data_IF_965767104987
#
_entry.id   IF_965767104987
#
_cell.length_a   1.000
_cell.length_b   1.000
_cell.length_c   1.000
_cell.angle_alpha   90.00
_cell.angle_beta   90.00
_cell.angle_gamma   90.00
#
_symmetry.space_group_name_H-M   'P 1'
#
loop_
_entity.id
_entity.type
_entity.pdbx_description
1 polymer ?
#
# COMPACT_ATOMS: atom_id res chain seq x y z
N UNK A 1 -3.32 35.88 -49.12
CA UNK A 1 -2.84 35.47 -48.03
C UNK A 1 -3.52 35.27 -46.50
N UNK A 2 -4.54 36.64 -46.60
CA UNK A 2 -5.36 36.63 -45.48
C UNK A 2 -6.53 35.83 -45.15
N UNK A 3 -7.23 35.71 -46.62
CA UNK A 3 -8.22 34.84 -46.46
C UNK A 3 -7.95 32.99 -46.73
N UNK A 4 -6.59 32.92 -46.63
CA UNK A 4 -6.30 31.44 -46.68
C UNK A 4 -5.93 30.96 -45.18
N UNK A 5 -5.32 31.86 -43.72
CA UNK A 5 -5.11 31.88 -43.12
C UNK A 5 -6.47 31.60 -41.80
N UNK A 6 -7.64 32.52 -42.18
CA UNK A 6 -8.97 32.86 -41.67
C UNK A 6 -9.40 31.36 -42.26
N UNK A 7 -9.25 30.84 -43.46
CA UNK A 7 -10.19 29.88 -43.93
C UNK A 7 -9.60 28.28 -42.54
N UNK A 8 -7.98 28.41 -42.72
CA UNK A 8 -7.09 27.31 -41.80
C UNK A 8 -7.79 27.72 -40.35
N UNK A 9 -8.32 29.20 -39.91
CA UNK A 9 -8.45 28.89 -38.49
C UNK A 9 -9.94 28.67 -38.37
N UNK A 10 -11.06 29.12 -38.90
CA UNK A 10 -12.31 28.98 -39.27
C UNK A 10 -12.05 27.20 -39.02
N UNK A 11 -11.99 26.53 -39.97
CA UNK A 11 -11.58 24.97 -40.61
C UNK A 11 -11.19 24.27 -39.24
N UNK A 12 -10.25 25.09 -38.68
CA UNK A 12 -9.82 24.19 -36.88
C UNK A 12 -10.61 25.11 -36.16
N UNK A 13 -12.00 25.77 -36.04
CA UNK A 13 -12.82 25.97 -35.24
C UNK A 13 -14.47 25.30 -35.16
N UNK A 14 -14.32 24.92 -36.68
CA UNK A 14 -15.86 24.08 -37.24
C UNK A 14 -15.15 22.61 -37.54
N UNK A 15 -14.06 21.84 -36.96
CA UNK A 15 -13.54 20.51 -37.28
C UNK A 15 -14.59 19.65 -36.39
N UNK A 16 -15.60 18.78 -37.46
CA UNK A 16 -16.53 18.07 -36.46
C UNK A 16 -15.46 17.45 -35.51
N UNK A 17 -15.21 17.46 -34.67
CA UNK A 17 -14.85 16.21 -33.35
C UNK A 17 -14.72 15.13 -34.26
N UNK A 18 -13.43 14.67 -33.96
CA UNK A 18 -13.08 13.69 -34.62
C UNK A 18 -14.21 12.25 -34.07
N UNK A 19 -15.22 11.54 -34.42
CA UNK A 19 -15.85 10.86 -34.00
C UNK A 19 -15.40 9.27 -34.02
N UNK A 20 -14.72 9.02 -33.00
CA UNK A 20 -13.77 7.92 -32.78
C UNK A 20 -12.42 8.28 -31.81
N UNK A 21 -11.58 7.20 -30.89
CA UNK A 21 -10.49 7.36 -30.54
C UNK A 21 -9.39 7.96 -31.09
N UNK A 22 -8.30 9.20 -29.90
CA UNK A 22 -7.11 9.61 -30.43
C UNK A 22 -6.41 8.08 -30.93
N UNK A 23 -5.46 8.00 -32.29
CA UNK A 23 -4.43 6.59 -32.03
C UNK A 23 -3.03 7.70 -32.26
N UNK A 24 -2.21 7.40 -30.80
CA UNK A 24 -1.24 8.35 -30.49
C UNK A 24 0.13 7.25 -30.99
N UNK A 25 1.17 7.34 -31.68
CA UNK A 25 1.94 6.60 -32.33
C UNK A 25 2.93 7.19 -31.50
N UNK A 26 3.83 5.96 -31.81
CA UNK A 26 5.27 5.67 -30.89
C UNK A 26 6.28 7.17 -30.46
N UNK A 27 6.12 8.03 -31.28
CA UNK A 27 6.92 9.37 -31.35
C UNK A 27 6.33 9.87 -30.08
N UNK A 28 4.90 9.89 -29.88
CA UNK A 28 4.16 11.13 -29.84
C UNK A 28 3.75 10.63 -28.01
N UNK A 29 3.65 9.18 -27.77
CA UNK A 29 3.74 8.87 -26.46
C UNK A 29 4.34 8.00 -25.50
N UNK A 30 5.93 8.21 -26.69
CA UNK A 30 6.81 7.80 -25.62
C UNK A 30 7.17 6.29 -25.10
N UNK A 31 6.31 5.13 -25.37
CA UNK A 31 6.56 4.10 -24.62
C UNK A 31 8.06 3.70 -25.67
N UNK A 32 8.77 2.96 -24.91
CA UNK A 32 9.14 1.95 -25.48
C UNK A 32 9.06 0.64 -25.60
N UNK A 33 8.57 -0.28 -26.38
CA UNK A 33 7.93 -1.45 -26.86
C UNK A 33 9.03 -2.38 -25.94
N UNK A 34 10.60 -2.47 -25.52
CA UNK A 34 11.35 -3.19 -25.16
C UNK A 34 11.07 -3.30 -23.64
N UNK A 35 10.18 -2.58 -22.94
CA UNK A 35 9.84 -2.23 -21.59
C UNK A 35 8.69 -2.42 -21.27
N UNK A 36 7.68 -3.15 -22.05
CA UNK A 36 6.47 -4.00 -22.52
C UNK A 36 7.31 -5.22 -21.66
N UNK A 37 5.93 -5.80 -21.05
CA UNK A 37 6.07 -7.22 -20.69
C UNK A 37 6.02 -8.46 -22.08
N UNK A 38 6.59 -9.28 -22.08
CA UNK A 38 6.74 -10.21 -23.18
C UNK A 38 5.38 -11.23 -22.98
N UNK A 39 5.34 -11.22 -22.13
CA UNK A 39 3.98 -12.24 -21.55
C UNK A 39 3.30 -11.47 -21.74
N UNK A 40 2.75 -10.20 -21.82
CA UNK A 40 1.31 -9.43 -22.37
C UNK A 40 1.57 -9.29 -23.87
N UNK A 41 2.11 -8.67 -24.41
CA UNK A 41 2.30 -9.12 -25.81
C UNK A 41 1.92 -10.60 -26.38
N UNK A 42 2.32 -11.82 -25.65
CA UNK A 42 1.88 -12.85 -26.04
C UNK A 42 0.56 -13.55 -25.85
N UNK A 43 0.22 -12.44 -24.49
CA UNK A 43 -1.26 -12.77 -24.86
C UNK A 43 -2.41 -12.08 -25.18
N UNK A 44 -1.39 -10.73 -25.51
CA UNK A 44 -2.49 -9.53 -26.93
C UNK A 44 -2.57 -10.61 -28.12
N UNK A 45 -0.65 -11.30 -28.71
CA UNK A 45 -1.28 -11.97 -29.63
C UNK A 45 -1.98 -13.35 -29.49
N UNK A 46 -2.12 -14.44 -28.95
CA UNK A 46 -2.59 -15.43 -29.15
C UNK A 46 -4.32 -14.80 -28.98
N UNK A 47 -4.54 -13.96 -28.43
CA UNK A 47 -6.07 -13.29 -28.59
C UNK A 47 -6.31 -12.95 -29.69
N UNK A 48 -5.64 -12.60 -30.80
CA UNK A 48 -5.40 -11.83 -31.81
C UNK A 48 -5.55 -12.91 -32.99
N UNK A 49 -4.76 -13.85 -32.60
CA UNK A 49 -4.57 -15.11 -33.71
C UNK A 49 -5.96 -15.92 -33.23
N UNK A 50 -6.99 -15.69 -32.49
CA UNK A 50 -8.09 -16.26 -32.52
C UNK A 50 -9.48 -14.90 -33.02
N UNK A 51 -9.01 -13.89 -33.41
CA UNK A 51 -9.81 -13.14 -34.33
C UNK A 51 -10.42 -12.25 -33.18
N UNK A 52 -9.76 -11.80 -31.77
CA UNK A 52 -10.18 -10.91 -30.79
C UNK A 52 -9.38 -9.44 -30.64
N UNK A 53 -10.16 -9.15 -30.18
CA UNK A 53 -9.06 -7.91 -29.99
C UNK A 53 -8.25 -7.38 -28.82
N UNK A 54 -7.11 -6.99 -28.33
CA UNK A 54 -6.79 -7.31 -27.32
C UNK A 54 -5.32 -6.00 -27.19
N UNK A 55 -5.30 -5.44 -26.21
CA UNK A 55 -4.90 -4.33 -25.82
C UNK A 55 -4.25 -4.04 -24.13
N UNK A 56 -3.35 -3.51 -24.38
CA UNK A 56 -2.46 -3.36 -23.12
C UNK A 56 -3.08 -2.34 -22.41
N UNK A 57 -3.03 -2.08 -20.95
CA UNK A 57 -4.30 -1.00 -20.16
C UNK A 57 -3.63 -0.99 -18.71
N UNK A 58 -4.48 0.26 -18.91
CA UNK A 58 -4.85 0.38 -16.93
C UNK A 58 -3.06 1.04 -16.28
N UNK A 59 -2.72 0.55 -15.47
CA UNK A 59 -1.16 1.18 -14.77
C UNK A 59 -0.06 0.72 -15.51
N UNK A 60 -0.18 0.67 -16.12
CA UNK A 60 1.17 0.05 -17.10
C UNK A 60 1.59 1.00 -18.06
N UNK A 61 0.40 0.78 -19.16
CA UNK A 61 0.68 2.13 -19.81
C UNK A 61 0.76 3.22 -19.31
N UNK A 62 0.25 3.81 -18.39
CA UNK A 62 0.41 5.05 -17.58
C UNK A 62 1.58 5.48 -17.57
N UNK A 63 2.10 4.54 -16.41
CA UNK A 63 3.83 4.21 -16.10
C UNK A 63 4.89 4.15 -16.78
N UNK A 64 4.34 3.43 -17.69
CA UNK A 64 5.24 3.53 -19.09
C UNK A 64 5.47 4.91 -20.01
N UNK A 65 4.55 5.56 -20.40
CA UNK A 65 4.44 6.98 -20.89
C UNK A 65 4.93 7.67 -20.28
N UNK A 66 5.27 7.51 -18.48
CA UNK A 66 5.65 8.80 -17.69
C UNK A 66 7.10 8.46 -17.32
N UNK A 67 7.79 7.27 -18.39
CA UNK A 67 8.77 6.53 -18.12
C UNK A 67 9.12 5.97 -16.83
N UNK A 68 8.01 5.28 -15.83
CA UNK A 68 8.17 4.27 -15.22
C UNK A 68 7.96 3.14 -15.46
N UNK A 69 8.35 1.76 -14.45
CA UNK A 69 8.37 0.46 -14.89
C UNK A 69 7.49 0.08 -14.61
N UNK A 70 6.55 -0.43 -15.06
CA UNK A 70 5.32 -1.52 -14.57
C UNK A 70 5.63 -2.11 -13.49
N UNK A 71 4.47 -2.46 -12.42
CA UNK A 71 4.78 -3.44 -11.33
C UNK A 71 3.97 -4.86 -12.13
N UNK A 72 2.87 -4.58 -12.72
CA UNK A 72 1.98 -5.37 -13.79
C UNK A 72 1.48 -4.89 -14.45
N UNK A 73 0.86 -6.03 -15.58
CA UNK A 73 0.66 -5.82 -16.86
C UNK A 73 -0.73 -6.39 -17.05
N UNK A 74 -1.96 -5.64 -17.75
CA UNK A 74 -3.07 -5.62 -17.73
C UNK A 74 -3.39 -5.60 -19.02
N UNK A 75 -4.18 -6.70 -18.91
CA UNK A 75 -4.90 -7.26 -20.87
C UNK A 75 -6.36 -7.01 -20.87
N UNK A 76 -6.87 -6.12 -21.78
CA UNK A 76 -8.68 -5.74 -21.79
C UNK A 76 -8.82 -6.46 -23.18
N UNK A 77 -10.07 -6.97 -23.37
CA UNK A 77 -9.85 -7.58 -24.76
C UNK A 77 -11.77 -7.91 -24.88
N UNK A 78 -11.58 -7.87 -26.59
CA UNK A 78 -13.51 -8.19 -26.40
C UNK A 78 -13.83 -9.62 -26.05
N UNK A 79 -12.43 -10.70 -25.48
CA UNK A 79 -13.23 -12.42 -25.22
C UNK A 79 -13.77 -12.37 -23.87
N UNK A 80 -14.84 -13.53 -24.39
CA UNK A 80 -15.28 -13.37 -22.42
C UNK A 80 -14.39 -14.36 -21.86
N UNK A 81 -14.46 -14.20 -20.32
CA UNK A 81 -13.69 -15.13 -19.76
C UNK A 81 -13.25 -16.58 -19.63
N UNK A 82 -14.64 -16.93 -20.51
CA UNK A 82 -14.79 -18.60 -20.92
C UNK A 82 -14.24 -18.82 -22.36
N UNK A 83 -14.35 -17.81 -23.22
CA UNK A 83 -13.22 -17.46 -24.40
C UNK A 83 -11.83 -18.00 -24.18
N UNK A 84 -11.62 -16.53 -23.22
CA UNK A 84 -10.06 -16.56 -23.07
C UNK A 84 -9.25 -17.68 -22.47
N UNK A 85 -10.03 -18.46 -21.38
CA UNK A 85 -9.90 -19.42 -20.38
C UNK A 85 -8.91 -20.55 -21.74
N UNK A 86 -9.54 -21.16 -22.87
CA UNK A 86 -8.91 -22.41 -23.70
C UNK A 86 -8.02 -21.97 -23.79
N UNK A 87 -7.89 -20.82 -24.05
CA UNK A 87 -6.50 -20.13 -25.53
C UNK A 87 -5.53 -20.85 -24.34
N UNK A 88 -5.32 -20.57 -23.30
CA UNK A 88 -4.01 -20.74 -22.45
C UNK A 88 -3.92 -21.83 -21.67
N UNK A 89 -2.88 -22.81 -21.81
CA UNK A 89 -2.89 -24.05 -20.63
C UNK A 89 -2.89 -23.82 -19.20
N UNK A 90 -2.10 -22.50 -19.03
CA UNK A 90 -2.63 -21.85 -17.44
C UNK A 90 -3.28 -20.70 -17.15
N UNK A 91 -4.73 -20.75 -17.47
CA UNK A 91 -5.43 -19.58 -17.41
C UNK A 91 -6.59 -20.42 -16.32
N UNK A 92 -7.01 -19.26 -15.59
CA UNK A 92 -7.87 -19.22 -14.53
C UNK A 92 -8.95 -18.01 -14.90
N UNK A 93 -10.72 -18.59 -14.76
CA UNK A 93 -11.06 -17.39 -14.12
C UNK A 93 -11.09 -17.17 -12.67
N UNK A 94 -11.48 -15.93 -12.53
CA UNK A 94 -10.71 -14.99 -11.03
C UNK A 94 -12.14 -14.77 -10.90
N UNK A 95 -12.71 -13.84 -9.42
CA UNK A 95 -13.65 -13.47 -9.36
C UNK A 95 -15.31 -13.35 -9.53
N UNK A 96 -16.59 -13.50 -8.57
CA UNK A 96 -17.53 -14.07 -8.55
C UNK A 96 -18.08 -12.39 -9.21
N UNK A 97 -17.67 -10.62 -8.29
CA UNK A 97 -18.57 -9.93 -9.44
C UNK A 97 -17.98 -9.06 -10.50
N UNK A 98 -16.82 -9.32 -11.06
CA UNK A 98 -16.14 -9.28 -11.87
C UNK A 98 -15.39 -10.54 -12.59
N UNK A 99 -15.35 -10.84 -13.48
CA UNK A 99 -14.76 -11.52 -13.74
C UNK A 99 -13.71 -11.61 -14.52
N UNK A 100 -12.38 -11.99 -14.17
CA UNK A 100 -11.68 -12.11 -15.38
C UNK A 100 -10.11 -12.71 -15.23
N UNK A 101 -9.46 -13.31 -16.12
CA UNK A 101 -8.71 -14.48 -16.21
C UNK A 101 -7.34 -14.16 -16.34
N UNK A 102 -6.62 -15.21 -14.99
CA UNK A 102 -4.90 -14.80 -14.60
C UNK A 102 -4.42 -16.11 -15.57
N UNK A 103 -3.70 -15.38 -16.60
CA UNK A 103 -3.22 -16.31 -17.58
C UNK A 103 -1.79 -16.17 -16.92
N UNK A 104 -1.05 -17.36 -16.35
CA UNK A 104 0.29 -17.53 -15.61
C UNK A 104 1.40 -18.06 -16.00
N UNK A 105 2.07 -17.33 -15.95
CA UNK A 105 3.79 -17.20 -16.57
C UNK A 105 4.64 -17.66 -15.47
N UNK A 106 5.25 -18.62 -15.21
CA UNK A 106 6.34 -19.16 -13.98
C UNK A 106 5.63 -18.07 -12.80
N UNK A 107 6.63 -16.76 -12.51
CA UNK A 107 6.18 -16.02 -11.46
C UNK A 107 5.27 -14.64 -11.57
N UNK A 108 5.09 -14.59 -12.85
CA UNK A 108 4.38 -13.63 -13.48
C UNK A 108 2.99 -14.03 -13.68
N UNK A 109 1.96 -13.14 -13.70
CA UNK A 109 0.59 -13.28 -14.24
C UNK A 109 0.03 -12.07 -14.61
N UNK A 110 -0.48 -12.40 -15.74
CA UNK A 110 -0.83 -11.77 -16.96
C UNK A 110 -2.68 -11.43 -16.89
N UNK A 111 -3.12 -10.24 -15.51
CA UNK A 111 -4.43 -10.33 -15.97
C UNK A 111 -5.35 -9.86 -16.97
N UNK A 112 -6.29 -10.66 -17.51
CA UNK A 112 -6.65 -10.32 -18.51
C UNK A 112 -8.57 -10.03 -18.65
N UNK A 113 -9.13 -8.88 -18.84
CA UNK A 113 -10.35 -8.94 -18.43
C UNK A 113 -10.85 -8.57 -19.86
N UNK A 114 -12.17 -8.94 -19.88
CA UNK A 114 -13.23 -8.18 -21.42
C UNK A 114 -13.68 -6.55 -20.96
N UNK A 115 -13.63 -6.04 -21.64
CA UNK A 115 -14.20 -5.26 -22.13
C UNK A 115 -15.66 -4.70 -21.33
N UNK A 116 -16.25 -3.93 -20.64
CA UNK A 116 -17.20 -4.04 -19.90
C UNK A 116 -18.05 -2.60 -20.63
N UNK A 117 -19.11 -3.31 -20.84
CA UNK A 117 -20.56 -2.15 -21.22
C UNK A 117 -21.12 -1.71 -19.78
N UNK A 118 -22.02 -0.03 -20.70
CA UNK A 118 -22.27 0.43 -19.10
C UNK A 118 -23.10 -0.30 -18.33
N UNK A 119 -23.08 0.45 -17.55
CA UNK A 119 -24.53 0.13 -16.69
C UNK A 119 -25.39 0.53 -16.65
N UNK A 120 -26.39 -0.73 -16.87
CA UNK A 120 -27.55 -1.01 -17.53
C UNK A 120 -29.11 -0.80 -16.18
N UNK A 121 -29.84 -0.13 -16.05
CA UNK A 121 -30.99 0.17 -14.82
C UNK A 121 -31.42 -1.77 -14.42
N UNK A 122 -30.81 -2.57 -14.89
CA UNK A 122 -31.15 -4.08 -14.43
C UNK A 122 -29.86 -4.74 -13.43
N UNK A 123 -28.85 -4.03 -13.45
CA UNK A 123 -27.78 -4.15 -12.74
C UNK A 123 -28.40 -4.27 -11.15
N UNK A 124 -28.15 -5.66 -10.53
CA UNK A 124 -28.15 -6.30 -8.59
C UNK A 124 -27.71 -4.40 -8.44
N UNK A 125 -28.27 -3.48 -7.62
CA UNK A 125 -27.40 -2.97 -6.90
C UNK A 125 -27.88 -3.18 -5.24
N UNK A 126 -27.25 -2.86 -4.46
CA UNK A 126 -27.65 -2.78 -2.80
C UNK A 126 -28.56 -2.07 -2.66
N UNK A 127 -29.10 -1.88 -1.32
CA UNK A 127 -29.95 -0.66 -1.04
C UNK A 127 -29.06 0.56 -0.66
N UNK A 128 -27.74 0.88 -1.25
CA UNK A 128 -26.97 2.08 -1.22
C UNK A 128 -26.50 2.48 -2.50
N UNK A 129 -27.22 1.87 -3.84
CA UNK A 129 -26.81 2.06 -4.83
C UNK A 129 -25.44 1.15 -5.91
N UNK A 130 -24.99 0.47 -4.86
CA UNK A 130 -23.53 -0.07 -5.42
C UNK A 130 -24.15 -1.36 -6.47
N UNK A 131 -23.46 -1.25 -7.81
CA UNK A 131 -23.54 -3.16 -8.29
C UNK A 131 -23.04 -3.86 -8.04
N UNK A 132 -24.07 -4.98 -7.69
CA UNK A 132 -23.81 -6.18 -7.57
C UNK A 132 -23.00 -7.15 -7.84
N UNK A 133 -22.86 -7.23 -9.30
CA UNK A 133 -23.12 -8.04 -10.47
C UNK A 133 -22.88 -7.09 -11.65
N UNK A 134 -21.15 -6.57 -12.16
CA UNK A 134 -20.81 -6.53 -13.45
C UNK A 134 -20.36 -6.96 -14.31
N UNK A 135 -20.75 -8.51 -14.89
CA UNK A 135 -20.20 -9.04 -15.77
C UNK A 135 -21.36 -8.95 -17.10
N UNK A 136 -21.20 -7.12 -17.52
CA UNK A 136 -21.94 -6.67 -18.94
C UNK A 136 -20.73 -6.72 -19.55
N UNK A 137 -20.70 -7.08 -20.52
CA UNK A 137 -19.22 -7.33 -22.14
C UNK A 137 -20.02 -6.17 -22.89
N UNK A 138 -18.75 -5.38 -23.21
CA UNK A 138 -19.22 -3.72 -24.42
C UNK A 138 -17.91 -3.86 -25.03
N UNK A 139 -17.98 -2.74 -26.00
CA UNK A 139 -16.92 -2.53 -26.67
C UNK A 139 -15.93 -1.47 -25.98
N UNK A 140 -15.03 -1.00 -26.59
CA UNK A 140 -13.54 -0.51 -26.04
C UNK A 140 -13.83 0.62 -25.57
N UNK A 141 -15.11 1.38 -25.88
CA UNK A 141 -14.88 2.67 -25.76
C UNK A 141 -16.13 2.93 -24.60
N UNK A 142 -16.74 1.91 -24.43
CA UNK A 142 -17.96 1.62 -23.00
C UNK A 142 -16.88 1.17 -22.18
N UNK A 143 -15.89 0.58 -22.03
CA UNK A 143 -15.21 0.31 -21.05
C UNK A 143 -14.27 1.70 -20.89
N UNK A 144 -14.16 1.93 -21.56
CA UNK A 144 -13.03 3.41 -21.30
C UNK A 144 -13.60 4.31 -20.64
N UNK A 145 -15.29 4.94 -21.04
CA UNK A 145 -15.77 5.49 -19.98
C UNK A 145 -16.07 4.53 -18.94
N UNK A 146 -16.40 3.84 -18.71
CA UNK A 146 -16.59 3.35 -17.08
C UNK A 146 -14.92 3.55 -16.47
N UNK A 147 -13.91 3.53 -16.93
CA UNK A 147 -12.76 3.67 -15.86
C UNK A 147 -12.76 4.94 -15.30
N UNK A 148 -12.05 5.18 -14.18
CA UNK A 148 -11.88 6.58 -13.05
C UNK A 148 -11.25 7.56 -14.01
N UNK A 149 -9.88 7.42 -13.87
CA UNK A 149 -9.38 8.64 -14.64
C UNK A 149 -8.92 8.30 -15.92
N UNK A 150 -8.78 9.66 -17.24
CA UNK A 150 -8.36 9.52 -18.56
C UNK A 150 -7.02 8.71 -18.90
N UNK A 151 -6.17 8.90 -17.78
CA UNK A 151 -5.30 8.18 -17.64
C UNK A 151 -4.81 7.09 -17.54
N UNK A 152 -5.97 6.40 -17.09
CA UNK A 152 -5.92 4.70 -16.57
C UNK A 152 -6.71 4.14 -18.18
N UNK A 153 -7.23 4.64 -18.74
CA UNK A 153 -8.26 4.66 -19.73
C UNK A 153 -7.59 4.56 -21.38
N UNK A 154 -6.37 4.61 -21.24
CA UNK A 154 -4.89 4.44 -22.53
C UNK A 154 -5.17 2.78 -22.62
N UNK A 155 -5.18 2.48 -24.05
CA UNK A 155 -5.04 0.92 -24.65
C UNK A 155 -3.73 1.02 -25.69
N UNK A 156 -2.94 0.49 -25.25
CA UNK A 156 -1.63 0.12 -25.96
C UNK A 156 -1.58 -1.29 -27.27
N UNK A 157 -1.17 -0.55 -27.93
CA UNK A 157 -1.69 -2.18 -29.32
C UNK A 157 -0.19 -2.67 -29.11
N UNK A 158 0.37 -3.41 -28.79
CA UNK A 158 1.73 -4.08 -29.04
C UNK A 158 2.20 -4.58 -30.50
N UNK A 159 1.09 -4.63 -31.31
CA UNK A 159 1.90 -4.48 -32.84
C UNK A 159 1.49 -3.67 -33.87
N UNK A 160 0.71 -2.62 -33.97
CA UNK A 160 0.90 -0.82 -34.15
C UNK A 160 1.68 -0.33 -33.18
N UNK A 161 1.79 -0.35 -32.16
CA UNK A 161 2.93 0.70 -30.84
C UNK A 161 1.91 2.24 -31.12
N UNK A 162 0.46 1.53 -30.90
CA UNK A 162 -0.36 2.62 -30.82
C UNK A 162 -0.72 2.81 -29.58
N UNK A 163 -0.79 3.80 -29.14
CA UNK A 163 -2.08 4.19 -27.86
C UNK A 163 -3.41 4.83 -28.23
N UNK A 164 -4.53 4.11 -27.96
CA UNK A 164 -5.80 4.41 -28.55
C UNK A 164 -6.37 5.31 -27.10
N UNK A 165 -6.54 6.34 -27.44
CA UNK A 165 -7.24 7.23 -26.04
C UNK A 165 -8.22 7.73 -26.49
N UNK A 166 -9.15 7.52 -25.48
CA UNK A 166 -10.94 8.31 -25.60
C UNK A 166 -11.06 9.35 -25.11
N UNK A 167 -10.27 9.55 -24.31
CA UNK A 167 -10.01 10.89 -23.19
C UNK A 167 -9.66 11.83 -22.65
N UNK A 168 -8.23 12.18 -23.96
CA UNK A 168 -7.08 13.04 -23.75
C UNK A 168 -6.04 12.85 -22.53
N UNK A 169 -5.67 10.85 -22.13
CA UNK A 169 -5.52 10.65 -21.29
C UNK A 169 -4.16 10.82 -21.72
N UNK A 170 -3.40 10.66 -22.86
CA UNK A 170 -2.09 11.19 -23.32
C UNK A 170 -1.82 12.42 -22.56
N UNK A 171 -2.34 13.39 -23.40
CA UNK A 171 -2.18 14.63 -23.09
C UNK A 171 -2.11 15.47 -21.46
N UNK A 172 -3.13 14.67 -20.71
CA UNK A 172 -3.08 15.02 -19.21
C UNK A 172 -2.14 14.42 -18.54
N UNK A 173 -1.50 13.30 -19.24
CA UNK A 173 -0.34 12.82 -18.77
C UNK A 173 0.71 13.76 -18.70
N UNK A 174 0.80 14.00 -20.01
CA UNK A 174 1.83 15.20 -20.35
C UNK A 174 2.14 16.35 -19.28
N UNK A 175 0.76 16.80 -19.17
CA UNK A 175 0.60 17.86 -18.47
C UNK A 175 0.63 17.27 -16.43
N UNK A 176 0.87 16.35 -16.71
CA UNK A 176 0.64 15.60 -15.15
C UNK A 176 -0.25 15.63 -14.34
N UNK A 177 -1.68 15.80 -15.05
CA UNK A 177 -2.82 16.50 -14.66
C UNK A 177 -3.89 14.87 -14.21
N UNK A 178 -4.48 15.21 -13.27
CA UNK A 178 -5.35 13.98 -12.69
C UNK A 178 -6.64 13.85 -13.02
N UNK A 179 -7.30 13.93 -14.18
CA UNK A 179 -8.74 14.08 -14.51
C UNK A 179 -9.82 12.53 -14.50
N UNK A 180 -10.59 12.84 -13.80
CA UNK A 180 -11.78 12.22 -13.81
C UNK A 180 -12.63 11.47 -15.23
N UNK A 181 -12.88 10.41 -15.33
CA UNK A 181 -14.16 10.78 -16.92
C UNK A 181 -15.10 10.68 -16.34
N UNK A 182 -16.10 11.45 -17.13
CA UNK A 182 -17.80 11.86 -16.77
C UNK A 182 -17.49 13.12 -15.92
N UNK A 183 -18.93 13.19 -15.39
CA UNK A 183 -19.09 14.05 -14.66
C UNK A 183 -18.82 13.73 -12.83
N UNK A 184 -18.04 15.03 -12.29
CA UNK A 184 -16.74 14.32 -11.07
C UNK A 184 -17.86 14.27 -10.01
N UNK A 185 -19.60 14.81 -9.81
CA UNK A 185 -20.18 14.70 -8.93
C UNK A 185 -20.51 13.03 -8.99
N UNK A 186 -21.47 12.86 -10.19
CA UNK A 186 -22.28 11.29 -9.95
C UNK A 186 -21.06 10.06 -10.04
N UNK A 187 -20.06 10.54 -10.38
CA UNK A 187 -18.89 9.63 -10.33
C UNK A 187 -18.47 9.49 -8.56
N UNK A 188 -17.97 10.76 -8.13
CA UNK A 188 -17.90 10.65 -6.57
C UNK A 188 -19.00 9.95 -5.50
N UNK A 189 -20.35 10.07 -6.18
CA UNK A 189 -21.42 9.71 -5.77
C UNK A 189 -21.50 7.88 -5.82
N UNK A 190 -21.11 7.51 -6.98
CA UNK A 190 -21.32 5.81 -7.56
C UNK A 190 -19.85 5.07 -6.36
N UNK A 191 -18.78 5.96 -6.35
CA UNK A 191 -17.79 5.29 -5.91
C UNK A 191 -17.29 6.48 -5.22
N UNK A 192 -17.14 6.88 -3.37
CA UNK A 192 -16.36 7.88 -3.15
C UNK A 192 -15.01 7.34 -2.83
N UNK A 193 -14.50 6.14 -3.27
CA UNK A 193 -13.02 5.82 -3.06
C UNK A 193 -12.09 6.57 -4.81
N UNK A 194 -12.87 7.10 -5.11
CA UNK A 194 -11.84 7.66 -5.87
C UNK A 194 -11.88 9.01 -6.12
N UNK A 195 -12.24 9.71 -5.01
CA UNK A 195 -11.39 11.18 -4.05
C UNK A 195 -10.55 10.27 -3.68
N UNK A 196 -9.92 9.48 -2.76
CA UNK A 196 -8.64 9.19 -2.21
C UNK A 196 -7.90 8.86 -3.32
N UNK A 197 -7.94 8.30 -4.68
CA UNK A 197 -7.98 7.74 -6.05
C UNK A 197 -7.26 8.66 -6.44
N UNK A 198 -8.05 9.90 -7.00
CA UNK A 198 -7.39 11.09 -7.14
C UNK A 198 -6.09 11.94 -6.31
N UNK A 199 -6.40 12.20 -5.13
CA UNK A 199 -5.59 12.55 -4.40
C UNK A 199 -4.14 11.39 -4.41
N UNK A 200 -3.94 10.33 -4.52
CA UNK A 200 -2.52 9.36 -4.56
C UNK A 200 -2.49 9.28 -5.92
N UNK A 201 -3.15 9.74 -7.02
CA UNK A 201 -2.21 9.60 -8.49
C UNK A 201 -1.63 10.87 -8.78
N UNK A 202 -2.39 12.14 -7.99
CA UNK A 202 -1.95 13.12 -8.58
C UNK A 202 -0.50 13.48 -7.22
N UNK A 203 -0.45 12.97 -6.08
CA UNK A 203 0.87 13.02 -5.55
C UNK A 203 1.73 12.03 -6.18
N UNK A 204 1.62 10.11 -7.17
CA UNK A 204 2.60 9.30 -7.36
C UNK A 204 3.17 10.41 -8.96
N UNK A 205 2.12 10.84 -9.81
CA UNK A 205 2.87 11.77 -10.72
C UNK A 205 3.42 13.04 -10.69
N UNK A 206 3.68 13.31 -9.14
CA UNK A 206 4.78 14.65 -9.02
C UNK A 206 3.53 15.60 -9.98
N UNK A 207 1.89 15.29 -9.92
CA UNK A 207 0.99 16.36 -10.69
C UNK A 207 0.03 16.96 -9.80
N UNK A 208 -0.63 17.24 -10.55
CA UNK A 208 -2.40 17.99 -10.16
C UNK A 208 -3.37 17.39 -10.49
N UNK A 209 -4.58 17.43 -9.55
CA UNK A 209 -5.73 17.26 -10.08
C UNK A 209 -6.37 18.37 -10.60
N UNK A 210 -7.25 18.16 -11.76
CA UNK A 210 -8.23 19.20 -12.85
C UNK A 210 -8.91 20.09 -11.85
N UNK A 211 -9.10 21.07 -12.05
CA UNK A 211 -9.98 22.10 -11.55
C UNK A 211 -11.11 21.45 -11.33
N UNK A 212 -12.13 20.91 -12.32
CA UNK A 212 -13.15 20.53 -12.20
C UNK A 212 -13.40 18.98 -11.38
N UNK A 213 -12.51 18.58 -11.49
CA UNK A 213 -12.24 17.33 -10.61
C UNK A 213 -12.13 17.21 -8.98
N UNK A 214 -11.24 18.21 -8.81
CA UNK A 214 -11.00 18.97 -7.55
C UNK A 214 -12.09 19.41 -6.92
N UNK A 215 -12.95 20.45 -7.19
CA UNK A 215 -14.10 21.35 -6.88
C UNK A 215 -15.27 20.06 -5.95
N UNK A 216 -15.86 18.99 -6.51
CA UNK A 216 -16.65 18.72 -5.49
C UNK A 216 -16.48 17.67 -3.94
N UNK A 217 -14.81 17.90 -4.46
CA UNK A 217 -14.26 16.66 -3.45
C UNK A 217 -14.41 16.57 -1.76
N UNK A 218 -14.40 18.14 -1.55
CA UNK A 218 -14.27 19.06 0.02
C UNK A 218 -16.02 18.67 0.04
N UNK A 219 -16.52 18.76 -0.92
CA UNK A 219 -17.92 19.09 -0.33
C UNK A 219 -18.90 17.93 -0.16
N UNK A 220 -18.31 16.29 -0.79
CA UNK A 220 -18.86 15.46 -0.72
C UNK A 220 -18.12 14.30 0.01
N UNK A 221 -16.44 14.26 0.74
CA UNK A 221 -15.58 14.21 1.66
C UNK A 221 -16.58 13.11 2.81
N UNK A 222 -17.47 13.62 3.31
CA UNK A 222 -19.16 12.94 4.16
C UNK A 222 -19.10 11.54 3.48
N UNK A 223 -19.12 11.38 1.96
CA UNK A 223 -19.64 10.23 1.92
C UNK A 223 -18.67 8.84 1.81
N UNK A 224 -17.09 9.05 2.17
CA UNK A 224 -16.54 8.45 2.53
C UNK A 224 -16.95 7.45 3.86
N UNK A 225 -17.45 7.94 4.68
CA UNK A 225 -18.36 7.38 5.97
C UNK A 225 -18.85 6.12 5.10
N UNK A 226 -20.05 5.89 4.17
CA UNK A 226 -20.34 5.16 3.78
C UNK A 226 -19.46 3.91 3.03
N UNK A 227 -18.23 4.12 3.27
CA UNK A 227 -17.61 2.58 1.70
C UNK A 227 -17.33 2.13 3.16
N UNK A 228 -17.28 0.50 2.89
CA UNK A 228 -16.59 -0.27 3.81
C UNK A 228 -15.20 -0.28 4.33
N UNK A 229 -15.18 -0.10 5.83
CA UNK A 229 -13.42 0.08 5.93
C UNK A 229 -12.74 -1.19 5.43
N UNK A 230 -12.83 -1.70 4.57
CA UNK A 230 -11.88 -2.87 4.43
C UNK A 230 -11.22 -2.35 2.77
N UNK A 231 -12.50 -1.73 2.29
CA UNK A 231 -11.87 -1.32 1.11
C UNK A 231 -11.48 0.30 1.13
N UNK A 232 -11.47 1.19 2.35
CA UNK A 232 -10.44 1.96 2.50
C UNK A 232 -9.49 1.78 3.16
N UNK A 233 -9.14 0.64 3.91
CA UNK A 233 -8.40 0.14 4.21
C UNK A 233 -7.06 -0.10 3.01
N UNK A 234 -7.62 -0.65 1.83
CA UNK A 234 -7.12 -1.36 0.81
C UNK A 234 -6.77 -0.16 0.08
N UNK A 235 -7.81 0.87 -0.10
CA UNK A 235 -6.97 2.20 -0.55
C UNK A 235 -5.83 3.14 0.00
N UNK A 236 -6.00 3.16 1.49
CA UNK A 236 -5.05 3.51 2.50
C UNK A 236 -3.77 3.08 2.24
N UNK A 237 -3.91 1.75 2.31
CA UNK A 237 -2.87 1.21 1.98
C UNK A 237 -2.18 1.59 0.54
N UNK A 238 -2.57 1.57 -0.28
CA UNK A 238 -1.76 1.83 -1.15
C UNK A 238 -1.10 3.64 -1.20
N UNK A 239 -2.11 4.42 -0.42
CA UNK A 239 -1.41 6.05 -0.78
C UNK A 239 -0.73 5.63 0.47
N UNK A 240 -0.49 4.85 1.53
CA UNK A 240 0.70 5.15 2.29
C UNK A 240 2.29 4.54 1.71
N UNK A 241 1.67 3.22 0.41
CA UNK A 241 2.76 2.22 0.05
C UNK A 241 2.91 3.23 -1.44
N UNK A 242 2.70 4.49 -1.75
CA UNK A 242 2.92 4.85 -3.45
C UNK A 242 4.18 5.19 -3.53
N UNK A 243 5.41 5.88 -2.49
CA UNK A 243 6.20 6.47 -2.51
C UNK A 243 6.60 7.88 -2.35
N UNK A 244 5.35 8.19 -1.94
CA UNK A 244 5.12 9.95 -2.01
C UNK A 244 3.55 9.81 -0.79
N UNK A 245 4.00 9.25 0.41
CA UNK A 245 2.78 8.91 1.70
C UNK A 245 2.80 10.49 2.42
N UNK A 246 3.84 11.11 2.29
CA UNK A 246 3.44 12.02 2.79
C UNK A 246 3.10 13.47 2.21
N UNK A 247 3.27 13.45 0.93
CA UNK A 247 2.52 14.22 0.03
C UNK A 247 1.43 14.13 0.13
N UNK A 248 0.98 12.34 -0.01
CA UNK A 248 -0.56 12.17 -0.29
C UNK A 248 -1.39 12.69 0.87
N UNK A 249 -0.49 12.32 2.32
CA UNK A 249 -1.60 12.83 3.60
C UNK A 249 -1.56 14.39 3.28
N UNK A 250 -0.56 14.91 3.37
CA UNK A 250 -0.80 16.65 2.82
C UNK A 250 -2.05 17.25 2.24
N UNK A 251 -1.96 16.38 1.24
CA UNK A 251 -2.96 16.40 -0.17
C UNK A 251 -4.82 16.45 0.94
N UNK A 252 -4.73 15.03 1.65
CA UNK A 252 -6.10 14.45 1.72
C UNK A 252 -6.73 15.61 2.71
N UNK A 253 -5.51 16.28 3.28
CA UNK A 253 -5.98 17.58 4.81
C UNK A 253 -6.08 18.39 4.16
N UNK A 254 -5.72 19.10 3.32
CA UNK A 254 -6.04 19.90 2.00
C UNK A 254 -7.52 19.95 1.64
N UNK A 255 -7.88 19.15 1.13
CA UNK A 255 -8.80 18.40 0.04
C UNK A 255 -10.24 18.60 1.11
N UNK A 256 -9.64 18.27 2.68
CA UNK A 256 -10.89 17.71 3.74
C UNK A 256 -11.26 16.26 3.33
N UNK A 257 -10.40 15.42 2.96
CA UNK A 257 -10.87 13.77 2.97
C UNK A 257 -9.78 13.40 4.44
N UNK A 258 -9.07 14.21 5.42
CA UNK A 258 -8.72 13.17 6.32
C UNK A 258 -9.61 12.67 7.37
N UNK A 259 -10.53 13.73 7.79
CA UNK A 259 -11.79 13.36 8.96
C UNK A 259 -12.29 12.24 8.46
N UNK A 260 -12.22 10.97 9.40
CA UNK A 260 -12.86 9.48 9.37
C UNK A 260 -12.43 8.76 8.61
N UNK A 261 -11.61 8.94 7.60
CA UNK A 261 -10.37 8.12 7.00
C UNK A 261 -9.20 7.42 7.80
N UNK A 262 -8.69 8.33 8.59
CA UNK A 262 -7.68 8.51 9.21
C UNK A 262 -7.62 8.70 10.48
N UNK A 263 -8.51 7.99 11.47
CA UNK A 263 -8.69 8.54 12.75
C UNK A 263 -7.07 8.24 13.27
N UNK A 264 -6.46 7.27 13.23
CA UNK A 264 -5.12 6.73 13.29
C UNK A 264 -4.18 8.41 12.83
N UNK A 265 -3.72 9.14 12.32
CA UNK A 265 -3.48 10.24 11.65
C UNK A 265 -3.66 11.26 12.49
N UNK A 266 -5.31 11.56 12.50
CA UNK A 266 -5.37 12.75 13.10
C UNK A 266 -4.45 13.18 14.94
N UNK A 267 -4.83 11.59 14.89
CA UNK A 267 -4.56 11.47 16.92
C UNK A 267 -2.77 11.34 16.77
N UNK A 268 -2.05 11.49 16.03
CA UNK A 268 -0.57 10.95 15.50
C UNK A 268 0.03 12.32 15.28
N UNK A 269 -0.86 12.64 14.75
CA UNK A 269 -0.47 14.68 14.07
C UNK A 269 -0.86 15.54 15.33
N UNK A 270 -1.64 15.42 15.77
CA UNK A 270 -2.12 16.21 17.07
C UNK A 270 -1.17 15.83 18.43
N UNK A 271 -0.59 14.96 18.54
CA UNK A 271 0.35 14.30 19.72
C UNK A 271 2.29 15.22 19.56
N UNK A 272 2.19 15.75 20.72
CA UNK A 272 3.61 16.38 20.60
C UNK A 272 5.10 15.37 20.35
N UNK A 273 5.42 15.33 19.58
CA UNK A 273 6.49 14.35 18.77
C UNK A 273 6.17 13.21 18.35
N UNK A 274 5.28 12.94 17.87
CA UNK A 274 4.41 11.92 16.90
C UNK A 274 4.63 12.36 15.41
N UNK A 275 4.45 13.25 15.32
CA UNK A 275 4.69 14.12 14.07
C UNK A 275 6.45 13.93 13.60
N UNK A 276 6.89 13.58 14.18
CA UNK A 276 8.62 13.23 13.92
C UNK A 276 9.06 12.02 13.30
N UNK A 277 8.46 10.97 14.63
CA UNK A 277 8.12 9.54 14.33
C UNK A 277 7.31 8.82 13.10
N UNK A 278 6.36 9.27 12.51
CA UNK A 278 5.92 9.23 11.73
C UNK A 278 6.05 9.64 10.21
N UNK A 279 6.56 10.84 10.37
CA UNK A 279 7.15 11.47 9.24
C UNK A 279 8.19 10.63 8.86
N UNK A 280 9.55 10.07 9.68
CA UNK A 280 10.41 9.22 9.68
C UNK A 280 10.02 7.89 8.89
N UNK A 281 9.00 7.13 9.59
CA UNK A 281 8.75 6.18 9.56
C UNK A 281 7.98 5.94 7.72
N UNK A 282 7.42 7.29 7.08
CA UNK A 282 6.58 7.22 5.96
C UNK A 282 8.15 7.99 5.18
N UNK A 283 8.90 8.03 5.17
CA UNK A 283 10.11 8.80 4.56
C UNK A 283 10.80 7.17 4.15
N UNK A 284 11.55 7.00 5.21
CA UNK A 284 11.46 5.59 4.83
C UNK A 284 11.08 4.58 4.04
N UNK A 285 9.61 4.27 4.67
CA UNK A 285 8.75 3.64 3.22
C UNK A 285 8.86 3.97 1.64
N UNK A 286 8.86 5.44 1.87
CA UNK A 286 8.58 6.05 0.17
C UNK A 286 9.99 5.66 -0.28
N UNK A 287 11.47 5.69 0.69
CA UNK A 287 12.17 5.44 -0.17
C UNK A 287 13.01 4.20 -0.87
N UNK A 288 12.15 3.22 0.28
CA UNK A 288 11.87 2.06 0.22
C UNK A 288 11.05 1.27 -1.32
N UNK A 289 10.10 1.94 -1.31
CA UNK A 289 8.97 2.34 -2.53
C UNK A 289 10.29 2.59 -4.07
N UNK A 290 10.50 3.46 -3.82
CA UNK A 290 11.45 3.99 -4.65
C UNK A 290 12.64 3.23 -5.11
N UNK A 291 13.19 2.86 -4.23
CA UNK A 291 14.30 1.58 -4.47
C UNK A 291 13.95 0.80 -4.99
N UNK A 292 12.01 0.34 -5.57
CA UNK A 292 11.89 -0.84 -5.64
C UNK A 292 11.99 -1.98 -5.17
N UNK A 293 12.24 -1.91 -3.55
CA UNK A 293 12.37 -3.02 -2.17
C UNK A 293 10.82 -3.35 -1.99
N UNK A 294 10.55 -4.26 -1.99
CA UNK A 294 9.66 -4.78 -1.14
C UNK A 294 9.10 -4.41 0.52
N UNK A 295 7.74 -3.85 0.70
CA UNK A 295 7.52 -3.31 2.22
C UNK A 295 6.12 -4.52 2.76
N UNK A 296 6.53 -4.34 4.08
CA UNK A 296 5.63 -5.03 4.94
C UNK A 296 4.33 -3.95 5.87
N UNK A 297 3.30 -4.66 5.43
CA UNK A 297 2.53 -3.77 5.86
C UNK A 297 2.12 -3.83 7.01
N UNK A 298 2.30 -4.79 7.95
CA UNK A 298 2.22 -4.63 9.29
C UNK A 298 3.55 -4.24 10.05
N UNK A 299 4.36 -3.95 9.03
CA UNK A 299 5.48 -2.97 10.07
C UNK A 299 5.22 -1.76 9.71
N UNK A 300 4.66 -1.18 8.40
CA UNK A 300 4.02 0.09 8.19
C UNK A 300 2.90 0.79 9.28
N UNK A 301 2.21 -0.41 9.73
CA UNK A 301 1.13 -0.21 10.76
C UNK A 301 1.81 -0.52 11.89
N UNK A 302 2.38 -1.14 12.38
CA UNK A 302 3.24 -1.51 13.92
C UNK A 302 4.01 0.04 14.15
N UNK A 303 4.31 0.79 12.77
CA UNK A 303 5.09 2.46 13.22
C UNK A 303 4.24 3.43 13.38
N UNK A 304 3.11 3.11 12.77
CA UNK A 304 1.83 4.39 12.27
C UNK A 304 1.28 4.18 13.83
N UNK A 305 1.38 3.09 14.41
CA UNK A 305 0.44 2.83 16.10
C UNK A 305 1.36 2.82 16.65
N UNK A 306 2.86 3.37 16.87
CA UNK A 306 3.78 2.63 18.41
C UNK A 306 3.55 3.85 18.62
N UNK A 307 3.09 5.06 18.72
CA UNK A 307 3.29 6.22 19.71
C UNK A 307 1.82 6.05 20.49
N UNK A 308 0.76 5.89 20.00
CA UNK A 308 -0.54 5.60 20.79
C UNK A 308 0.12 4.34 22.29
N UNK A 309 1.08 3.54 21.64
CA UNK A 309 1.35 2.04 22.34
C UNK A 309 1.97 2.92 23.34
N UNK A 310 3.08 3.10 23.06
CA UNK A 310 3.70 4.14 23.83
C UNK A 310 3.48 4.67 24.97
N UNK A 311 2.31 5.73 24.49
CA UNK A 311 2.02 6.35 26.04
C UNK A 311 1.04 5.48 27.09
N UNK A 312 0.31 4.62 26.19
CA UNK A 312 -0.38 4.39 27.24
C UNK A 312 0.80 3.04 28.10
N UNK A 313 1.57 2.63 27.55
CA UNK A 313 2.51 1.45 28.07
C UNK A 313 3.53 2.28 28.55
N UNK A 314 3.61 4.07 28.68
CA UNK A 314 4.09 4.65 29.93
C UNK A 314 3.12 5.14 31.24
N UNK A 315 2.02 5.37 30.63
CA UNK A 315 0.83 5.16 31.79
C UNK A 315 0.59 4.16 32.78
N UNK A 316 0.69 2.83 32.55
CA UNK A 316 0.44 1.74 32.97
C UNK A 316 1.52 1.28 33.25
N UNK A 317 2.87 1.60 33.30
CA UNK A 317 4.28 1.25 34.40
C UNK A 317 3.94 2.43 34.89
N UNK A 318 3.27 3.85 35.15
CA UNK A 318 3.12 4.50 36.01
C UNK A 318 2.24 4.30 37.26
N UNK A 319 1.19 3.69 36.68
CA UNK A 319 0.14 2.72 37.85
C UNK A 319 0.54 1.31 38.44
N UNK A 320 1.74 1.43 38.00
CA UNK A 320 2.81 -0.08 38.87
C UNK A 320 2.94 -1.50 38.52
N UNK A 321 2.52 -1.49 36.77
CA UNK A 321 2.54 -2.63 35.65
C UNK A 321 4.02 -2.92 35.58
N UNK A 322 3.78 -4.47 35.68
CA UNK A 322 5.47 -4.80 35.38
C UNK A 322 5.29 -4.47 33.52
N UNK A 323 6.99 -4.42 33.36
CA UNK A 323 6.91 -3.33 31.73
C UNK A 323 6.69 -4.24 30.58
N UNK A 324 6.87 -5.91 30.65
CA UNK A 324 5.99 -6.61 29.86
C UNK A 324 4.66 -6.88 29.80
N UNK A 325 4.18 -7.03 30.52
CA UNK A 325 2.42 -7.41 30.87
C UNK A 325 1.82 -6.07 30.41
N UNK A 326 2.41 -4.70 31.06
CA UNK A 326 2.10 -3.55 30.25
C UNK A 326 2.29 -3.12 29.18
N UNK A 327 2.82 -3.55 28.06
CA UNK A 327 3.38 -3.06 26.92
C UNK A 327 2.29 -4.15 26.42
N UNK A 328 1.88 -5.63 26.86
CA UNK A 328 0.75 -6.21 26.25
C UNK A 328 -0.30 -5.35 26.05
N UNK A 329 -0.88 -5.20 27.27
CA UNK A 329 -1.73 -4.40 27.90
C UNK A 329 -2.40 -3.12 26.65
N UNK A 330 -1.29 -2.20 26.80
CA UNK A 330 -1.32 -1.25 25.88
C UNK A 330 -1.60 -1.57 24.14
N UNK A 331 -0.56 -2.73 24.10
CA UNK A 331 -0.84 -2.71 22.14
C UNK A 331 -2.06 -3.54 22.12
N UNK A 332 -2.56 -4.46 23.21
CA UNK A 332 -4.06 -4.78 22.94
C UNK A 332 -4.92 -3.92 23.34
N UNK A 333 -4.67 -3.27 23.83
CA UNK A 333 -5.68 -1.84 24.30
C UNK A 333 -5.94 -1.17 22.86
N UNK A 334 -4.53 -0.42 22.12
CA UNK A 334 -4.54 0.29 20.67
C UNK A 334 -5.32 -0.42 19.61
N UNK A 335 -4.91 -2.20 19.52
CA UNK A 335 -4.95 -2.75 18.45
C UNK A 335 -7.26 -3.22 18.37
N UNK A 336 -7.69 -3.38 19.56
CA UNK A 336 -8.68 -3.29 19.89
C UNK A 336 -10.02 -2.14 19.30
N UNK A 337 -9.17 -1.13 19.80
CA UNK A 337 -10.32 0.31 19.60
C UNK A 337 -9.62 0.58 17.89
N UNK A 338 -8.38 0.28 17.60
CA UNK A 338 -8.17 0.75 15.72
C UNK A 338 -8.69 -0.28 14.73
N UNK A 339 -8.79 -1.42 15.51
CA UNK A 339 -9.59 -2.86 14.56
C UNK A 339 -10.86 -2.49 14.39
N UNK A 340 -11.67 -1.97 15.25
CA UNK A 340 -12.86 -1.41 15.03
C UNK A 340 -12.91 -0.66 14.02
N UNK A 341 -12.19 0.55 14.19
CA UNK A 341 -12.24 1.81 13.17
C UNK A 341 -11.57 1.16 11.88
N UNK A 342 -10.30 0.57 11.82
CA UNK A 342 -9.90 0.89 10.21
C UNK A 342 -9.74 -0.72 9.76
N UNK A 343 -10.80 -1.85 10.56
CA UNK A 343 -11.04 -3.25 9.61
C UNK A 343 -9.56 -3.92 9.47
N UNK A 344 -8.51 -3.59 10.34
CA UNK A 344 -7.14 -3.75 10.12
C UNK A 344 -7.29 -5.99 10.56
N UNK A 345 -6.98 -6.18 9.14
CA UNK A 345 -6.95 -7.86 9.14
C UNK A 345 -6.13 -8.89 10.30
N UNK A 346 -6.42 -9.68 11.12
CA UNK A 346 -6.01 -10.17 12.11
C UNK A 346 -4.50 -10.93 11.51
N UNK A 347 -4.34 -10.97 10.48
CA UNK A 347 -2.67 -11.44 10.62
C UNK A 347 -1.70 -9.99 10.59
N UNK A 348 -2.02 -8.75 10.36
CA UNK A 348 -1.03 -7.47 10.26
C UNK A 348 -0.84 -7.73 12.04
N UNK A 349 -2.08 -7.86 13.02
CA UNK A 349 -2.12 -7.37 14.50
C UNK A 349 -1.22 -8.80 14.88
N UNK A 350 -0.88 -9.93 14.56
CA UNK A 350 0.01 -10.65 15.20
C UNK A 350 1.51 -9.79 14.73
N UNK A 351 1.62 -9.77 13.44
CA UNK A 351 3.08 -9.31 13.07
C UNK A 351 3.16 -7.95 13.79
N UNK A 352 2.65 -7.04 14.27
CA UNK A 352 2.77 -6.01 14.79
C UNK A 352 2.97 -5.93 16.48
N UNK A 353 2.39 -6.71 17.26
CA UNK A 353 2.97 -7.28 18.38
C UNK A 353 4.43 -8.21 18.72
N UNK A 354 4.22 -9.02 17.77
CA UNK A 354 6.00 -9.57 17.70
C UNK A 354 6.99 -8.38 17.49
N UNK A 355 6.88 -7.60 16.39
CA UNK A 355 7.71 -6.55 16.70
C UNK A 355 7.91 -5.33 17.40
N UNK A 356 6.21 -5.22 18.43
CA UNK A 356 6.49 -3.85 19.30
C UNK A 356 7.13 -4.96 20.75
N UNK A 357 6.84 -6.08 21.09
CA UNK A 357 7.31 -6.91 22.12
C UNK A 357 8.79 -7.22 22.18
N UNK A 358 9.48 -6.89 20.82
CA UNK A 358 11.20 -7.21 21.18
C UNK A 358 11.54 -5.93 21.62
N UNK A 359 10.62 -5.18 21.46
CA UNK A 359 11.11 -3.53 21.64
C UNK A 359 12.07 -3.18 23.36
N UNK A 360 11.73 -3.32 24.09
CA UNK A 360 11.76 -3.90 25.04
C UNK A 360 13.22 -4.46 25.71
N UNK A 361 13.09 -5.63 24.91
CA UNK A 361 14.34 -7.11 24.97
C UNK A 361 15.43 -6.19 24.40
N UNK A 362 16.16 -5.23 23.80
CA UNK A 362 16.62 -4.53 22.85
C UNK A 362 17.70 -3.84 23.98
N UNK A 363 17.03 -3.30 25.10
CA UNK A 363 17.65 -2.76 26.17
C UNK A 363 18.96 -3.42 26.69
N UNK A 364 18.71 -4.92 26.63
CA UNK A 364 19.73 -6.24 27.16
C UNK A 364 20.21 -6.45 26.46
N UNK A 365 21.57 -6.88 26.62
CA UNK A 365 22.45 -7.50 25.59
C UNK A 365 22.90 -8.68 26.84
N UNK A 366 22.47 -9.50 26.78
CA UNK A 366 22.68 -10.86 27.34
C UNK A 366 22.78 -11.92 26.43
N UNK A 367 24.00 -12.27 26.37
CA UNK A 367 24.18 -13.63 25.20
C UNK A 367 22.82 -14.86 24.89
N UNK A 368 22.47 -15.29 25.46
CA UNK A 368 21.33 -16.53 25.59
C UNK A 368 19.68 -15.76 25.09
N UNK A 369 19.91 -14.04 25.42
CA UNK A 369 18.98 -13.70 24.73
C UNK A 369 19.44 -13.50 23.65
N UNK A 370 20.33 -13.18 23.22
CA UNK A 370 20.51 -12.24 21.79
C UNK A 370 20.07 -13.95 20.79
N UNK A 371 20.70 -14.72 21.30
CA UNK A 371 20.32 -16.22 20.45
C UNK A 371 18.95 -16.47 20.24
N UNK A 372 18.27 -16.44 21.25
CA UNK A 372 16.80 -16.69 20.79
C UNK A 372 15.72 -15.24 20.10
N UNK A 373 16.66 -14.14 20.39
CA UNK A 373 15.97 -12.99 19.41
C UNK A 373 16.54 -13.14 18.34
N UNK A 374 17.19 -13.94 17.69
CA UNK A 374 17.66 -14.07 16.12
C UNK A 374 17.01 -15.04 15.76
N UNK A 375 16.35 -16.16 16.49
CA UNK A 375 15.85 -16.99 15.81
C UNK A 375 13.99 -16.76 15.94
N UNK A 376 14.00 -15.42 16.37
CA UNK A 376 12.91 -14.94 16.15
C UNK A 376 12.19 -14.48 14.18
N UNK A 377 11.16 -14.96 14.07
CA UNK A 377 10.86 -15.08 12.48
C UNK A 377 10.74 -12.97 11.84
N UNK A 378 10.41 -12.25 12.98
CA UNK A 378 10.18 -10.47 13.24
C UNK A 378 11.29 -9.98 13.76
N UNK A 379 12.54 -10.84 13.61
CA UNK A 379 13.78 -10.04 14.45
C UNK A 379 14.53 -8.97 13.67
N UNK A 380 14.41 -9.29 12.25
CA UNK A 380 14.78 -8.17 11.11
C UNK A 380 13.79 -6.99 11.53
N UNK A 381 12.76 -6.98 11.18
CA UNK A 381 11.76 -6.37 11.00
C UNK A 381 11.76 -5.33 12.48
N UNK A 382 11.99 -5.79 13.83
CA UNK A 382 12.17 -5.35 15.15
C UNK A 382 13.34 -4.58 15.10
N UNK A 383 14.45 -4.87 14.51
CA UNK A 383 15.50 -4.01 14.22
C UNK A 383 15.42 -3.26 13.64
N UNK A 384 14.98 -3.16 12.33
CA UNK A 384 14.05 -1.98 11.42
C UNK A 384 13.34 -1.21 12.30
N UNK A 385 12.75 -1.00 12.62
CA UNK A 385 12.08 -0.50 13.93
C UNK A 385 12.94 -0.10 14.92
N UNK A 386 13.63 -0.79 15.99
CA UNK A 386 14.92 0.11 16.35
C UNK A 386 15.69 1.15 15.71
N UNK A 387 15.79 0.76 14.58
CA UNK A 387 16.65 1.80 13.89
C UNK A 387 15.54 3.15 13.58
N UNK A 388 14.57 3.18 13.33
CA UNK A 388 13.03 4.02 13.48
C UNK A 388 13.29 4.94 15.14
N UNK A 389 13.06 4.01 15.93
CA UNK A 389 13.35 4.85 17.27
C UNK A 389 14.12 5.18 17.63
N UNK A 390 15.93 4.52 17.28
CA UNK A 390 17.10 5.60 17.65
C UNK A 390 16.75 7.18 16.59
N UNK A 391 16.33 7.33 15.48
CA UNK A 391 16.65 8.50 14.71
C UNK A 391 15.71 9.45 15.26
N UNK A 392 14.44 8.95 16.07
CA UNK A 392 13.50 9.98 16.53
C UNK A 392 13.75 10.20 17.65
N UNK A 393 14.85 9.92 18.73
CA UNK A 393 15.51 9.96 19.72
C UNK A 393 15.01 9.06 21.06
N UNK A 394 14.38 8.34 20.70
CA UNK A 394 13.71 7.33 21.78
C UNK A 394 14.57 6.16 22.22
N UNK A 395 15.51 6.13 21.36
CA UNK A 395 16.60 4.97 22.06
C UNK A 395 18.14 5.16 21.35
N UNK A 396 19.05 4.48 22.23
CA UNK A 396 20.36 4.71 22.41
C UNK A 396 20.84 4.70 20.77
N UNK A 397 21.18 5.33 19.77
CA UNK A 397 21.80 5.12 18.38
C UNK A 397 22.65 3.69 18.32
N UNK A 398 24.04 4.04 18.98
CA UNK A 398 24.60 3.55 19.13
C UNK A 398 24.56 1.95 19.66
N UNK A 399 23.53 1.60 20.96
CA UNK A 399 23.25 0.18 20.51
C UNK A 399 21.80 0.04 19.55
N UNK A 400 21.21 0.75 18.78
CA UNK A 400 20.26 0.05 18.17
C UNK A 400 21.13 -0.15 16.71
N UNK A 401 22.22 0.59 16.66
CA UNK A 401 23.62 0.38 15.46
C UNK A 401 24.11 -0.69 15.68
N UNK A 402 24.68 -1.29 16.61
CA UNK A 402 25.02 -2.99 17.40
C UNK A 402 23.89 -3.59 16.83
N UNK A 403 22.86 -3.52 17.18
CA UNK A 403 21.78 -4.49 16.91
C UNK A 403 21.98 -4.52 15.74
N UNK A 404 21.74 -3.57 14.61
CA UNK A 404 21.76 -3.35 13.59
C UNK A 404 22.67 -4.37 12.21
N UNK A 405 23.84 -4.03 12.76
CA UNK A 405 24.99 -4.75 12.32
C UNK A 405 25.28 -6.31 12.56
N UNK A 406 24.41 -6.90 14.37
CA UNK A 406 24.50 -8.23 14.40
C UNK A 406 23.61 -8.73 13.40
N UNK A 407 22.60 -7.65 13.27
CA UNK A 407 21.41 -8.73 12.20
C UNK A 407 21.76 -8.25 10.86
N UNK A 408 22.42 -7.77 9.88
CA UNK A 408 23.50 -7.70 8.63
C UNK A 408 24.86 -8.88 8.63
N UNK A 409 25.44 -9.13 9.95
CA UNK A 409 26.71 -10.23 10.11
C UNK A 409 26.28 -11.34 9.67
N UNK A 410 27.13 -12.01 9.21
CA UNK A 410 27.60 -13.20 9.52
C UNK A 410 27.34 -14.22 10.16
N UNK A 411 27.21 -15.52 10.61
CA UNK A 411 27.36 -16.55 11.71
C UNK A 411 28.25 -15.91 12.61
N UNK A 412 29.85 -15.94 11.77
CA UNK A 412 30.96 -16.12 12.50
C UNK A 412 30.95 -14.71 12.60
N UNK A 413 30.41 -13.21 11.99
CA UNK A 413 30.78 -12.41 12.95
C UNK A 413 29.36 -12.14 13.59
N UNK A 414 28.27 -12.69 14.07
CA UNK A 414 27.39 -12.91 14.78
C UNK A 414 28.23 -13.35 16.24
N UNK A 415 28.72 -14.43 15.91
CA UNK A 415 29.06 -15.24 16.60
C UNK A 415 30.13 -14.26 17.82
N UNK A 416 31.31 -13.42 17.37
CA UNK A 416 32.56 -12.54 17.80
C UNK A 416 31.80 -11.44 18.35
N UNK A 417 30.65 -10.93 18.10
CA UNK A 417 29.97 -9.66 18.51
C UNK A 417 29.45 -10.04 19.89
N UNK A 418 28.70 -11.22 19.85
CA UNK A 418 28.49 -11.42 21.14
C UNK A 418 28.95 -11.94 22.05
N UNK A 419 30.06 -12.96 21.92
CA UNK A 419 31.05 -12.76 22.77
C UNK A 419 31.70 -11.78 23.52
N UNK A 420 32.21 -10.58 22.29
CA UNK A 420 32.37 -9.33 22.93
C UNK A 420 31.28 -8.29 24.24
N UNK A 421 30.10 -9.03 23.85
CA UNK A 421 29.16 -8.60 24.73
C UNK A 421 29.28 -9.21 26.31
N UNK A 422 29.99 -10.28 26.51
CA UNK A 422 30.44 -11.11 27.72
C UNK A 422 31.36 -10.36 27.99
N UNK A 423 32.30 -9.46 27.65
CA UNK A 423 33.20 -8.82 28.25
C UNK A 423 32.89 -8.00 28.86
N UNK A 424 32.10 -6.78 28.26
CA UNK A 424 32.16 -5.73 28.82
C UNK A 424 31.26 -5.51 30.63
N UNK A 425 31.31 -4.51 31.50
CA UNK A 425 31.26 -4.84 32.65
C UNK A 425 29.96 -4.64 32.43
N UNK A 426 29.34 -5.13 33.38
CA UNK A 426 28.18 -5.41 33.98
C UNK A 426 27.66 -3.93 34.38
N UNK A 427 26.64 -3.08 33.43
CA UNK A 427 26.09 -2.02 33.96
C UNK A 427 25.38 -2.10 35.68
N UNK A 428 25.78 -1.31 36.41
CA UNK A 428 25.20 -1.64 37.98
C UNK A 428 23.95 -1.12 38.12
N UNK A 429 23.02 -1.87 36.99
CA UNK A 429 21.51 -1.48 37.35
C UNK A 429 20.48 -2.21 38.15
N UNK A 430 20.42 -2.09 39.26
CA UNK A 430 19.67 -2.41 40.31
C UNK A 430 20.25 -4.42 41.12
N UNK A 431 21.64 -4.11 41.71
CA UNK A 431 21.81 -5.47 41.93
C UNK A 431 20.61 -6.19 42.93
N UNK A 432 19.86 -7.17 42.88
CA UNK A 432 19.21 -8.00 43.68
C UNK A 432 19.91 -8.02 44.87
N UNK A 433 19.14 -7.26 45.84
CA UNK A 433 19.63 -7.68 47.22
C UNK A 433 20.16 -9.02 47.94
N UNK A 434 21.11 -9.53 48.08
CA UNK A 434 21.61 -10.80 48.07
C UNK A 434 20.67 -11.73 49.12
N UNK A 435 19.68 -12.54 48.65
CA UNK A 435 18.73 -13.42 49.41
C UNK A 435 20.00 -14.12 50.53
N UNK A 436 20.08 -13.39 51.76
CA UNK A 436 20.30 -14.52 52.39
C UNK A 436 19.67 -15.95 52.69
N UNK A 437 20.77 -16.59 52.43
CA UNK A 437 20.76 -18.09 52.25
C UNK A 437 19.65 -18.05 53.99
N UNK A 438 18.33 -18.63 54.12
CA UNK A 438 18.64 -19.26 55.39
C UNK A 438 19.26 -20.55 55.62
N UNK A 439 19.35 -20.94 57.54
CA UNK A 439 20.54 -21.76 57.66
C UNK A 439 19.39 -22.92 57.47
N UNK A 440 19.70 -24.13 57.24
CA UNK A 440 19.51 -25.55 56.51
C UNK A 440 19.25 -25.75 58.41
N UNK A 441 17.60 -25.70 58.98
CA UNK A 441 17.67 -26.96 60.18
C UNK A 441 17.93 -28.39 60.07
N UNK A 442 19.09 -28.03 60.69
CA UNK A 442 19.46 -30.36 61.18
C UNK A 442 18.32 -30.43 61.56
N UNK A 443 17.89 -31.85 61.10
CA UNK A 443 16.57 -32.95 61.46
C UNK A 443 17.24 -33.01 63.20
N UNK A 444 16.48 -33.17 63.85
CA UNK A 444 16.27 -33.52 65.40
C UNK A 444 16.85 -35.36 65.45
N UNK A 445 17.58 -35.81 65.77
CA UNK A 445 17.15 -37.22 66.23
C UNK A 445 16.65 -37.05 67.30
N UNK A 446 15.77 -37.69 67.14
CA UNK A 446 14.53 -38.15 68.65
C UNK A 446 15.25 -39.57 69.09
N UNK A 447 15.60 -40.27 69.87
CA UNK A 447 15.91 -41.56 70.08
C UNK A 447 14.15 -42.13 70.67
N UNK A 448 13.90 -43.25 69.83
CA UNK A 448 13.33 -44.53 70.59
C UNK A 448 13.71 -44.64 71.96
N UNK A 449 12.59 -44.91 72.78
CA UNK A 449 12.29 -45.86 74.24
C UNK A 449 11.72 -46.78 73.68
N UNK A 450 11.71 -47.80 74.54
CA UNK A 450 12.03 -49.47 74.45
C UNK A 450 10.50 -49.67 74.97
N UNK A 451 10.05 -50.48 74.49
CA UNK A 451 8.52 -51.55 74.85
C UNK A 451 7.27 -50.27 75.21
#
# INVERSE_FOLDING_TARGET
>A
MITETIRKFVGRLFAPALRGPQRIGAERHGIDRRNVSRHAIKVCDVLRQHGYEAYIVGGAVRDLIVGLEPKDFDVATNATPEQIRPLFRRARIIGRRFQLVHVVFGQEIIETSTFRAPASDDQETDEHGRILRDNVFGSQEEDAARRDFTMNALYYDPHTEEVIDYHQGVQDLKKRQVRIIGDPVKRYREDPVRMLRAVRFAAKLNGSIDTATRQPIRTMASLIENVPASRLFDEMLKLLTCGHAMDCLRQLRNDGLHHGLLPLLDVVLEQPGGENFVELALERTDARVRAGKTISPSFLFAALLWQLVDVRWKQLRAQGEHNIPALVQAADSVLDEQTEKLAIQRRFSSDMREIWFMQPRFERRAGKTIYRMLEQPRFRAACDFLQLRAAAGEFDSVLAQWWMDLANGDDATRAEMIEETAHLPRETGDAPAQKRRRPRRRPSNRPREPQ
#
